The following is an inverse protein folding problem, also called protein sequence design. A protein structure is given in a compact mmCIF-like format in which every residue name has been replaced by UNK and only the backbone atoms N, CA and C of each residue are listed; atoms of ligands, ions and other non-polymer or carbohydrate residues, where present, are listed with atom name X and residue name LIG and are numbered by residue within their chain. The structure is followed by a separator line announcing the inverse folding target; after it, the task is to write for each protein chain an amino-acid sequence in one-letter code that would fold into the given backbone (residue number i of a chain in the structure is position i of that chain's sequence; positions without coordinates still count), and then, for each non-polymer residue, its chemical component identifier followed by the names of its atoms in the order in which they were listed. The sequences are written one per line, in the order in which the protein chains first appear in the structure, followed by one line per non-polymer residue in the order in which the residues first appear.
data_IF_970089005213
#
_entry.id   IF_970089005213
#
_cell.length_a   1.000
_cell.length_b   1.000
_cell.length_c   1.000
_cell.angle_alpha   90.00
_cell.angle_beta   90.00
_cell.angle_gamma   90.00
#
_symmetry.space_group_name_H-M   'P 1'
#
loop_
_entity.id
_entity.type
_entity.pdbx_description
1 polymer ?
#
# COMPACT_ATOMS: atom_id res chain seq x y z
N UNK A 1 15.66 14.12 5.08
CA UNK A 1 16.11 13.51 6.57
C UNK A 1 15.45 14.04 7.33
N UNK A 2 14.90 12.93 8.30
CA UNK A 2 14.52 13.46 9.14
C UNK A 2 14.96 14.14 10.51
N UNK A 3 14.87 15.49 10.59
CA UNK A 3 15.26 15.84 11.84
C UNK A 3 14.37 15.93 12.97
N UNK A 4 14.80 16.12 14.02
CA UNK A 4 14.26 16.26 15.65
C UNK A 4 12.94 17.35 15.42
N UNK A 5 13.34 18.63 15.10
CA UNK A 5 12.31 19.15 14.47
C UNK A 5 10.63 18.41 14.12
N UNK A 6 11.14 18.15 12.39
CA UNK A 6 9.97 17.08 11.96
C UNK A 6 9.57 15.77 12.58
N UNK A 7 10.15 15.46 13.38
CA UNK A 7 9.98 14.20 13.64
C UNK A 7 8.98 14.51 14.66
N UNK A 8 9.22 15.47 15.86
CA UNK A 8 8.35 16.37 16.51
C UNK A 8 6.69 16.32 15.85
N UNK A 9 7.00 16.60 14.81
CA UNK A 9 5.76 17.49 14.07
C UNK A 9 4.82 16.18 13.93
N UNK A 10 5.62 14.86 13.15
CA UNK A 10 5.22 13.57 12.73
C UNK A 10 4.33 13.00 13.97
N UNK A 11 4.63 13.11 15.02
CA UNK A 11 4.18 12.59 16.09
C UNK A 11 3.50 13.18 16.61
N UNK A 12 3.20 14.92 17.12
CA UNK A 12 1.82 15.50 17.15
C UNK A 12 0.72 15.61 16.06
N UNK A 13 1.36 15.22 14.44
CA UNK A 13 0.04 15.04 13.96
C UNK A 13 -0.57 13.62 14.26
N UNK A 14 0.46 12.40 14.13
CA UNK A 14 -0.01 11.06 14.38
C UNK A 14 -0.85 11.33 15.70
N UNK A 15 -1.02 11.79 17.15
CA UNK A 15 -1.63 12.03 18.09
C UNK A 15 -3.02 12.51 18.08
N UNK A 16 -2.94 13.52 16.78
CA UNK A 16 -4.38 14.27 16.62
C UNK A 16 -4.81 13.10 15.78
N UNK A 17 -4.40 12.18 14.92
CA UNK A 17 -5.32 11.19 14.50
C UNK A 17 -5.71 10.01 15.43
N UNK A 18 -5.94 10.00 17.03
CA UNK A 18 -5.71 8.86 17.42
C UNK A 18 -4.78 7.56 17.59
N UNK A 19 -3.48 8.01 16.74
CA UNK A 19 -2.49 6.97 16.75
C UNK A 19 -1.65 6.83 17.75
N UNK A 20 -1.59 5.58 18.88
CA UNK A 20 -0.62 5.59 19.79
C UNK A 20 0.56 6.22 19.65
N UNK A 21 1.46 6.89 19.99
CA UNK A 21 2.81 7.35 20.26
C UNK A 21 3.78 6.27 20.28
N UNK A 22 3.27 5.37 20.84
CA UNK A 22 4.25 4.05 21.30
C UNK A 22 4.30 2.99 20.17
N UNK A 23 3.33 3.64 19.24
CA UNK A 23 3.60 3.45 17.62
C UNK A 23 4.85 3.82 16.75
N UNK A 24 5.88 4.15 17.32
CA UNK A 24 6.56 4.76 16.59
C UNK A 24 7.22 4.53 15.32
N UNK A 25 7.42 3.08 15.09
CA UNK A 25 7.58 2.51 13.74
C UNK A 25 6.69 2.63 13.24
N UNK A 26 5.35 2.32 13.27
CA UNK A 26 4.67 2.12 12.00
C UNK A 26 4.17 3.78 11.83
N UNK A 27 4.00 5.14 13.01
CA UNK A 27 4.32 6.44 12.47
C UNK A 27 4.89 6.57 11.41
N UNK A 28 6.19 6.61 11.53
CA UNK A 28 7.23 6.86 10.79
C UNK A 28 7.24 6.03 9.12
N UNK A 29 6.82 4.67 9.55
CA UNK A 29 6.24 3.83 8.07
C UNK A 29 5.27 4.85 6.91
N UNK A 30 4.48 4.96 8.21
CA UNK A 30 3.30 6.02 7.63
C UNK A 30 3.28 6.87 6.52
N UNK A 31 4.24 8.08 7.46
CA UNK A 31 4.61 9.02 7.13
C UNK A 31 5.42 9.00 5.77
N UNK A 32 6.68 7.77 5.57
CA UNK A 32 7.45 7.50 4.25
C UNK A 32 6.50 7.38 3.18
N UNK A 33 5.58 5.93 3.46
CA UNK A 33 4.61 5.82 2.73
C UNK A 33 3.36 6.91 1.99
N UNK A 34 3.33 8.02 3.31
CA UNK A 34 2.30 9.23 2.23
C UNK A 34 3.36 10.08 1.13
N UNK A 35 4.62 9.93 1.84
CA UNK A 35 5.45 10.89 0.99
C UNK A 35 5.59 10.23 -0.37
N UNK A 36 5.74 8.97 -0.43
CA UNK A 36 6.07 7.94 -1.65
C UNK A 36 5.04 8.62 -2.18
N UNK A 37 3.50 8.07 -1.85
CA UNK A 37 2.57 8.31 -2.87
C UNK A 37 2.33 10.03 -3.47
N UNK A 38 2.68 11.05 -2.38
CA UNK A 38 2.67 12.35 -2.98
C UNK A 38 3.52 12.40 -3.59
N UNK A 39 4.48 12.27 -3.76
CA UNK A 39 5.77 12.32 -5.17
C UNK A 39 5.16 11.48 -6.02
N UNK A 40 4.34 10.21 -5.82
CA UNK A 40 4.00 9.50 -7.03
C UNK A 40 3.25 9.96 -8.01
N UNK A 41 2.31 10.78 -7.41
CA UNK A 41 0.80 10.95 -8.03
C UNK A 41 1.34 12.86 -8.38
N UNK A 42 2.40 12.89 -8.40
CA UNK A 42 3.01 14.59 -8.90
C UNK A 42 3.78 13.65 -10.20
N UNK A 43 3.82 12.83 -10.72
CA UNK A 43 4.21 12.28 -11.91
C UNK A 43 3.50 12.05 -12.95
N UNK A 44 4.08 12.27 -14.36
CA UNK A 44 3.38 12.25 -15.76
C UNK A 44 2.78 10.73 -15.63
N UNK A 45 1.45 9.66 -15.56
CA UNK A 45 1.64 8.64 -15.89
C UNK A 45 1.42 8.14 -14.75
N UNK A 46 0.99 8.30 -13.17
CA UNK A 46 0.79 7.64 -12.24
C UNK A 46 -1.25 7.63 -12.31
N UNK A 47 -1.48 8.18 -12.87
CA UNK A 47 -2.99 7.93 -13.02
C UNK A 47 -3.44 6.49 -13.50
N UNK A 48 -2.29 5.59 -14.18
CA UNK A 48 -2.62 4.09 -14.59
C UNK A 48 -1.94 3.22 -13.77
N UNK A 49 -1.53 4.08 -12.38
CA UNK A 49 -1.67 3.23 -11.13
C UNK A 49 -2.94 3.47 -10.15
N UNK A 50 -3.56 2.48 -9.79
CA UNK A 50 -4.69 2.81 -9.05
C UNK A 50 -4.08 2.35 -7.96
N UNK A 51 -3.99 3.10 -6.47
CA UNK A 51 -3.44 2.91 -5.08
C UNK A 51 -4.48 1.90 -4.66
N UNK A 52 -3.95 0.58 -3.76
CA UNK A 52 -5.39 -0.36 -3.49
C UNK A 52 -4.63 -1.12 -1.99
N UNK A 53 -5.44 -1.93 -1.53
CA UNK A 53 -4.97 -2.76 -0.34
C UNK A 53 -5.10 -1.88 0.72
N UNK A 54 -4.69 -2.46 2.02
CA UNK A 54 -4.65 -2.01 3.39
C UNK A 54 -4.49 -1.23 3.56
N UNK A 55 -3.28 -0.27 2.90
CA UNK A 55 -2.73 1.05 3.29
C UNK A 55 -3.79 1.77 2.62
N UNK A 56 -4.39 1.77 1.30
CA UNK A 56 -5.36 2.45 0.96
C UNK A 56 -6.53 2.49 1.84
N UNK A 57 -6.95 1.58 2.25
CA UNK A 57 -7.95 1.60 3.21
C UNK A 57 -7.47 2.05 4.64
N UNK A 58 -6.33 2.27 5.03
CA UNK A 58 -6.25 3.22 6.21
C UNK A 58 -6.11 4.64 6.33
N UNK A 59 -5.18 5.03 4.97
CA UNK A 59 -5.10 6.56 4.67
C UNK A 59 -6.40 6.96 4.12
N UNK A 60 -7.34 6.33 3.43
CA UNK A 60 -8.42 7.31 3.11
C UNK A 60 -9.67 7.04 3.66
N UNK A 61 -9.88 5.70 4.26
CA UNK A 61 -11.00 5.00 4.82
C UNK A 61 -11.05 4.90 6.49
N UNK A 62 -9.70 5.24 7.18
CA UNK A 62 -9.38 5.32 8.41
C UNK A 62 -9.41 3.83 9.02
N UNK A 63 -9.26 2.72 8.43
CA UNK A 63 -9.20 1.37 8.80
C UNK A 63 -8.26 1.17 9.94
N UNK A 64 -8.50 0.46 11.45
CA UNK A 64 -7.78 0.38 12.47
C UNK A 64 -7.23 -0.67 12.67
N UNK A 65 -6.30 -0.43 11.05
CA UNK A 65 -4.72 -0.92 11.63
C UNK A 65 -3.79 -0.49 10.55
N UNK A 66 -2.66 -0.62 10.96
CA UNK A 66 -1.46 -0.62 10.06
C UNK A 66 -1.26 -1.48 9.03
N UNK A 67 -0.28 -1.12 7.91
CA UNK A 67 -0.24 -1.79 6.53
C UNK A 67 1.03 -0.91 6.07
N UNK A 68 1.95 -2.35 6.08
CA UNK A 68 3.12 -2.73 5.40
C UNK A 68 3.67 -1.72 4.18
N UNK A 69 2.57 -2.25 2.91
CA UNK A 69 2.68 -2.57 1.55
C UNK A 69 2.49 -1.39 1.24
N UNK A 70 2.91 -1.25 -0.36
CA UNK A 70 2.04 -0.32 -1.11
C UNK A 70 1.86 -0.95 -2.35
N UNK A 71 -0.02 -0.79 -2.80
CA UNK A 71 -0.52 -2.29 -3.57
C UNK A 71 -1.05 -1.28 -5.18
N UNK A 72 -0.37 -1.56 -5.95
CA UNK A 72 -1.26 -0.54 -6.91
C UNK A 72 -1.51 -1.61 -8.03
N UNK A 73 -3.34 -1.97 -8.62
CA UNK A 73 -3.49 -2.14 -9.72
C UNK A 73 -2.65 -1.29 -11.15
N UNK A 74 -2.07 -1.69 -12.12
CA UNK A 74 -1.50 -1.26 -12.87
C UNK A 74 -2.83 -1.53 -13.98
N UNK A 75 -2.94 -0.28 -14.81
CA UNK A 75 -3.90 -0.34 -15.73
C UNK A 75 -2.54 -0.08 -17.35
N UNK A 76 -1.95 -0.81 -17.83
CA UNK A 76 -1.48 -1.08 -19.07
C UNK A 76 0.12 0.07 -19.31
N UNK A 77 0.69 0.10 -17.88
CA UNK A 77 1.88 0.24 -17.63
C UNK A 77 2.77 -0.22 -18.43
N UNK A 78 3.64 -0.02 -19.31
CA UNK A 78 5.22 -1.60 -18.99
C UNK A 78 5.71 -1.27 -17.96
N UNK A 79 6.25 -2.46 -17.63
CA UNK A 79 7.54 -2.80 -16.92
C UNK A 79 8.40 -1.62 -16.64
N UNK A 80 8.81 -0.86 -17.43
CA UNK A 80 9.85 -0.03 -17.67
C UNK A 80 9.34 1.69 -17.42
N UNK A 81 7.97 1.16 -17.94
CA UNK A 81 7.47 2.97 -17.12
C UNK A 81 7.07 2.71 -15.74
N UNK A 82 6.76 1.32 -15.15
CA UNK A 82 6.37 1.39 -13.89
C UNK A 82 7.69 1.59 -12.82
N UNK A 83 8.80 0.69 -13.03
CA UNK A 83 10.09 1.71 -12.96
C UNK A 83 10.55 2.76 -13.02
N UNK A 84 10.45 3.05 -14.51
CA UNK A 84 10.88 4.93 -13.94
C UNK A 84 10.09 5.68 -13.27
N UNK A 85 8.98 5.55 -13.04
CA UNK A 85 8.13 5.79 -11.52
C UNK A 85 8.63 5.87 -10.37
N UNK A 86 8.85 4.15 -10.21
CA UNK A 86 9.34 4.27 -8.50
C UNK A 86 11.01 4.58 -8.72
N UNK A 87 11.57 4.87 -9.28
CA UNK A 87 12.66 5.24 -9.68
C UNK A 87 13.24 6.96 -9.40
N UNK A 88 11.90 6.94 -9.89
CA UNK A 88 11.84 9.31 -9.91
C UNK A 88 11.71 9.18 -8.27
N UNK A 89 10.59 8.50 -7.77
CA UNK A 89 10.29 8.86 -6.78
C UNK A 89 11.34 8.34 -5.39
N UNK A 90 12.06 7.15 -5.48
CA UNK A 90 13.48 7.37 -4.65
C UNK A 90 14.39 8.51 -5.11
N UNK A 91 14.69 8.75 -6.21
CA UNK A 91 15.27 9.88 -6.24
C UNK A 91 15.05 11.14 -5.97
N UNK A 92 13.77 11.33 -5.31
CA UNK A 92 13.24 12.43 -4.50
C UNK A 92 13.50 12.35 -3.02
N UNK A 93 13.77 11.00 -2.61
CA UNK A 93 14.03 10.68 -1.31
C UNK A 93 15.84 10.72 -1.27
N UNK A 94 16.60 10.12 -2.16
CA UNK A 94 17.83 10.37 -2.16
C UNK A 94 18.52 11.97 -2.22
N UNK A 95 17.68 13.14 -3.21
CA UNK A 95 17.69 14.47 -3.10
C UNK A 95 17.15 15.16 -1.62
N UNK A 96 16.61 14.41 -0.92
CA UNK A 96 16.35 14.68 0.43
C UNK A 96 17.17 14.33 1.65
N UNK A 97 18.44 13.26 0.84
CA UNK A 97 19.55 13.16 1.64
C UNK A 97 18.84 11.68 2.67
N UNK A 98 18.00 10.58 2.18
CA UNK A 98 17.92 9.72 2.21
C UNK A 98 18.67 8.94 2.20
N UNK A 99 19.37 8.09 3.62
CA UNK A 99 19.87 6.84 3.26
C UNK A 99 19.20 5.35 2.75
N UNK A 100 19.34 4.64 1.78
CA UNK A 100 18.46 3.72 1.60
C UNK A 100 18.93 2.85 0.34
N UNK A 101 18.64 1.66 0.11
CA UNK A 101 18.58 0.52 -1.08
C UNK A 101 17.65 0.29 -1.57
N UNK A 102 17.25 0.82 -3.01
CA UNK A 102 16.19 0.47 -3.78
C UNK A 102 16.15 -0.85 -4.47
N UNK A 103 15.55 -2.13 -4.28
CA UNK A 103 14.97 -2.72 -5.84
C UNK A 103 13.88 -2.81 -6.16
N UNK A 104 14.12 -3.29 -7.66
CA UNK A 104 13.20 -3.52 -8.68
C UNK A 104 12.71 -5.09 -8.46
N UNK A 105 12.01 -5.52 -9.08
CA UNK A 105 11.72 -6.45 -9.87
C UNK A 105 10.29 -6.76 -10.29
N UNK A 106 10.23 -7.30 -11.99
CA UNK A 106 8.46 -7.82 -12.31
C UNK A 106 9.27 -8.57 -13.14
N UNK A 107 7.64 -8.98 -13.76
CA UNK A 107 7.56 -9.74 -15.32
C UNK A 107 6.53 -9.37 -15.47
N UNK A 108 6.20 -9.76 -17.05
CA UNK A 108 4.80 -9.61 -17.71
C UNK A 108 3.84 -8.17 -17.24
N UNK A 109 4.70 -6.72 -17.05
CA UNK A 109 3.95 -5.55 -16.14
C UNK A 109 3.47 -6.35 -14.69
N UNK A 110 3.80 -6.72 -14.00
CA UNK A 110 3.23 -6.82 -12.58
C UNK A 110 4.77 -7.10 -12.16
N UNK A 111 4.80 -6.65 -10.92
CA UNK A 111 6.13 -6.65 -9.82
C UNK A 111 6.11 -5.95 -8.41
N UNK A 112 7.30 -5.72 -8.56
CA UNK A 112 7.55 -4.58 -7.19
C UNK A 112 9.06 -4.35 -6.97
N UNK A 113 8.48 -3.01 -5.86
CA UNK A 113 9.87 -2.88 -5.38
C UNK A 113 10.23 -2.94 -3.89
N UNK A 114 11.37 -2.36 -3.41
CA UNK A 114 11.69 -2.31 -1.76
C UNK A 114 12.59 -0.77 -1.49
N UNK A 115 12.18 0.05 -0.83
CA UNK A 115 13.03 1.13 -0.26
C UNK A 115 13.42 0.48 1.43
N UNK A 116 14.68 0.25 1.13
CA UNK A 116 14.92 0.05 2.80
C UNK A 116 15.51 1.32 3.15
N UNK A 117 15.29 2.17 4.34
CA UNK A 117 15.46 2.93 4.55
C UNK A 117 16.87 2.61 6.09
N UNK A 118 18.15 3.40 5.71
CA UNK A 118 19.36 2.63 6.70
C UNK A 118 19.08 3.75 7.75
N UNK A 119 19.77 3.70 8.98
CA UNK A 119 19.95 4.50 10.08
C UNK A 119 18.52 5.18 10.78
N UNK A 120 17.30 5.55 9.96
CA UNK A 120 16.24 6.45 10.36
C UNK A 120 15.75 5.81 11.83
N UNK A 121 15.76 4.41 12.03
CA UNK A 121 14.80 3.85 13.00
C UNK A 121 16.06 3.86 14.87
N UNK A 122 17.15 3.97 14.07
CA UNK A 122 18.41 4.17 15.30
C UNK A 122 18.70 6.25 15.42
N UNK A 123 18.49 6.58 14.78
CA UNK A 123 18.80 8.19 14.70
C UNK A 123 17.48 8.66 15.17
N UNK A 124 16.55 8.05 15.58
CA UNK A 124 15.03 8.62 16.07
C UNK A 124 14.69 8.22 17.30
N UNK A 125 15.68 6.68 17.71
CA UNK A 125 15.56 6.36 19.00
C UNK A 125 14.20 5.30 18.78
N UNK A 126 13.97 5.08 17.80
CA UNK A 126 12.96 3.79 17.56
C UNK A 126 13.66 2.16 18.04
N UNK A 127 14.51 2.03 17.06
CA UNK A 127 15.47 0.99 17.46
C UNK A 127 17.40 0.63 18.12
N UNK A 128 17.49 0.18 18.83
CA UNK A 128 18.83 -0.01 19.61
C UNK A 128 19.98 -0.60 18.67
N UNK A 129 19.33 -1.35 17.83
CA UNK A 129 20.20 -1.77 16.30
C UNK A 129 20.09 -0.95 15.26
N UNK A 130 21.41 -0.21 14.84
CA UNK A 130 21.46 0.60 14.32
C UNK A 130 21.65 -0.60 12.50
N UNK A 131 21.99 -1.43 12.22
CA UNK A 131 21.74 -2.21 11.11
C UNK A 131 20.40 -2.75 10.74
N UNK A 132 19.71 -2.16 12.15
CA UNK A 132 17.67 -2.33 11.38
C UNK A 132 17.24 -1.28 10.65
N UNK A 133 16.82 -2.01 9.41
CA UNK A 133 16.59 -0.96 8.13
C UNK A 133 14.45 -1.14 8.25
N UNK A 134 14.14 0.31 8.25
CA UNK A 134 12.65 0.15 7.67
C UNK A 134 12.26 0.59 6.03
N UNK A 135 11.57 -0.96 5.84
CA UNK A 135 11.24 -1.12 4.47
C UNK A 135 9.85 -0.80 4.62
N UNK A 136 10.07 -0.19 3.35
CA UNK A 136 8.54 0.01 2.23
C UNK A 136 8.70 -0.62 1.30
N UNK A 137 7.52 -1.78 1.40
CA UNK A 137 7.34 -2.26 -0.16
C UNK A 137 6.37 -2.25 -1.20
N UNK A 138 6.31 -2.01 -2.49
CA UNK A 138 5.78 -1.56 -3.75
C UNK A 138 5.61 -3.13 -4.45
N UNK A 139 4.54 -2.88 -4.41
CA UNK A 139 3.42 -4.02 -5.33
C UNK A 139 2.13 -3.76 -6.32
N UNK A 140 2.94 -3.98 -7.57
CA UNK A 140 1.84 -3.49 -8.71
C UNK A 140 1.48 -5.04 -9.38
N UNK A 141 -0.11 -5.06 -10.41
CA UNK A 141 -0.08 -5.93 -10.78
C UNK A 141 -0.92 -5.65 -11.86
N UNK A 142 -0.58 -6.28 -13.36
CA UNK A 142 -1.45 -5.95 -14.47
C UNK A 142 -2.69 -5.95 -14.03
N UNK A 143 -3.70 -5.24 -14.29
CA UNK A 143 -5.11 -5.33 -14.33
C UNK A 143 -5.95 -4.88 -15.58
N UNK A 144 -7.06 -5.36 -16.00
CA UNK A 144 -7.51 -4.58 -16.84
C UNK A 144 -8.34 -3.19 -16.33
N UNK A 145 -8.74 -2.35 -16.95
CA UNK A 145 -9.34 -1.27 -15.99
C UNK A 145 -10.69 -1.26 -15.70
N UNK A 146 -10.71 -0.82 -14.36
CA UNK A 146 -12.06 -1.21 -13.18
C UNK A 146 -12.36 0.29 -12.63
N UNK A 147 -13.38 0.06 -11.80
CA UNK A 147 -13.90 1.28 -11.29
C UNK A 147 -13.22 2.20 -10.35
N UNK A 148 -12.86 3.21 -10.72
CA UNK A 148 -11.90 3.82 -10.05
C UNK A 148 -12.18 5.10 -9.27
N UNK A 149 -11.61 5.74 -8.56
CA UNK A 149 -12.15 6.91 -8.01
C UNK A 149 -10.98 7.73 -7.49
N UNK A 150 -11.09 8.70 -7.36
CA UNK A 150 -10.04 10.03 -7.43
C UNK A 150 -10.27 10.73 -5.79
N UNK A 151 -9.11 10.16 -4.80
CA UNK A 151 -9.09 10.67 -3.62
C UNK A 151 -8.30 11.58 -3.10
N UNK A 152 -8.46 12.53 -2.12
CA UNK A 152 -7.20 13.81 -1.64
C UNK A 152 -6.55 13.19 -0.23
N UNK A 153 -5.47 12.75 -0.52
CA UNK A 153 -4.48 12.39 0.20
C UNK A 153 -4.03 13.61 1.13
N UNK A 154 -4.47 13.77 2.17
CA UNK A 154 -3.80 15.11 3.03
C UNK A 154 -3.70 14.42 4.35
N UNK A 155 -2.52 14.24 4.50
CA UNK A 155 -1.32 13.71 5.72
C UNK A 155 0.02 14.31 5.77
N UNK A 156 0.27 14.48 7.21
CA UNK A 156 1.74 15.03 7.70
C UNK A 156 2.09 16.00 6.66
N UNK A 157 1.01 16.95 6.41
CA UNK A 157 1.26 18.47 5.89
C UNK A 157 1.44 18.35 4.41
N UNK A 158 1.39 17.02 3.85
CA UNK A 158 1.61 16.79 2.15
C UNK A 158 0.37 16.32 1.70
N UNK A 159 -0.16 16.86 0.24
CA UNK A 159 -1.42 17.16 -0.04
C UNK A 159 -1.21 16.39 -1.41
N UNK A 160 -1.55 15.75 -2.12
CA UNK A 160 -1.95 14.76 -3.69
C UNK A 160 -3.31 14.45 -3.66
N UNK A 161 -3.82 14.44 -5.05
CA UNK A 161 -4.86 13.54 -5.55
C UNK A 161 -4.11 12.11 -5.83
N UNK A 162 -5.01 10.91 -5.35
CA UNK A 162 -4.52 9.35 -5.69
C UNK A 162 -5.23 8.92 -6.47
N UNK A 163 -5.48 8.23 -7.66
CA UNK A 163 -6.05 7.46 -8.13
C UNK A 163 -6.22 6.24 -7.30
N UNK A 164 -7.27 5.28 -7.12
CA UNK A 164 -8.18 3.83 -6.06
C UNK A 164 -9.02 3.64 -6.81
N UNK A 165 -9.40 2.50 -6.37
CA UNK A 165 -10.29 1.69 -6.59
C UNK A 165 -11.51 2.06 -5.50
N UNK A 166 -12.48 1.95 -6.41
CA UNK A 166 -14.00 1.86 -5.59
C UNK A 166 -13.91 1.00 -4.01
N UNK A 167 -14.68 1.35 -2.71
CA UNK A 167 -14.89 0.45 -1.73
C UNK A 167 -15.06 -0.98 -2.28
N UNK A 168 -16.22 -0.92 -2.87
CA UNK A 168 -16.73 -1.82 -3.51
C UNK A 168 -15.73 -2.74 -4.83
N UNK A 169 -14.75 -2.38 -4.98
CA UNK A 169 -14.09 -3.32 -5.75
C UNK A 169 -12.95 -3.59 -5.00
N UNK A 170 -12.46 -2.35 -3.80
CA UNK A 170 -11.76 -3.42 -2.90
C UNK A 170 -12.23 -4.29 -2.47
N UNK A 171 -13.44 -4.27 -1.66
CA UNK A 171 -13.46 -5.44 -0.68
C UNK A 171 -14.05 -6.70 -1.54
N UNK A 172 -14.38 -6.69 -3.19
CA UNK A 172 -14.41 -7.82 -4.39
C UNK A 172 -12.80 -8.20 -4.31
N UNK A 173 -12.04 -7.53 -4.46
CA UNK A 173 -10.51 -8.16 -4.28
C UNK A 173 -9.73 -8.44 -2.81
N UNK A 174 -10.08 -8.33 -1.84
CA UNK A 174 -9.93 -8.84 -0.33
C UNK A 174 -10.92 -10.30 -0.64
N UNK A 175 -11.75 -10.42 -1.07
CA UNK A 175 -13.06 -11.40 -1.10
C UNK A 175 -12.54 -12.53 -1.75
N UNK A 176 -11.75 -11.93 -2.97
CA UNK A 176 -11.02 -12.80 -3.87
C UNK A 176 -10.25 -13.60 -3.15
N UNK A 177 -9.19 -12.31 -2.48
CA UNK A 177 -7.80 -12.61 -1.65
C UNK A 177 -8.01 -14.00 -1.03
N UNK A 178 -9.07 -13.25 0.04
CA UNK A 178 -9.15 -14.30 1.11
C UNK A 178 -9.71 -16.06 0.25
N UNK A 179 -10.62 -16.13 -0.50
CA UNK A 179 -10.67 -17.31 -1.19
C UNK A 179 -9.88 -18.02 -2.47
N UNK A 180 -9.01 -17.54 -2.44
CA UNK A 180 -7.76 -17.93 -3.80
C UNK A 180 -6.36 -18.44 -2.50
N UNK A 181 -6.60 -17.49 -1.51
CA UNK A 181 -4.75 -17.86 -1.26
C UNK A 181 -4.87 -19.37 -0.71
N UNK A 182 -3.95 -20.39 -0.34
CA UNK A 182 -3.99 -21.60 -0.06
C UNK A 182 -3.69 -21.63 1.83
N UNK A 183 -3.35 -20.24 2.63
CA UNK A 183 -3.30 -19.84 3.88
C UNK A 183 -3.96 -18.41 3.60
N UNK A 184 -5.20 -18.37 4.77
CA UNK A 184 -6.05 -17.63 5.48
C UNK A 184 -4.79 -15.89 5.71
N UNK A 185 -4.73 -15.12 5.37
CA UNK A 185 -4.32 -14.19 6.58
C UNK A 185 -5.06 -13.66 7.31
N UNK A 186 -4.97 -13.54 8.72
CA UNK A 186 -5.88 -13.05 9.71
C UNK A 186 -6.50 -11.47 9.11
N UNK A 187 -5.33 -10.88 8.48
CA UNK A 187 -5.38 -9.57 8.14
C UNK A 187 -6.35 -9.09 7.11
N UNK A 188 -6.64 -10.10 6.03
CA UNK A 188 -7.79 -9.89 4.78
C UNK A 188 -9.21 -10.71 5.40
N UNK A 189 -9.47 -11.48 6.40
CA UNK A 189 -10.61 -11.65 7.05
C UNK A 189 -11.20 -10.33 7.84
N UNK A 190 -10.46 -9.63 8.41
CA UNK A 190 -10.37 -8.49 9.14
C UNK A 190 -10.89 -7.17 7.90
N UNK A 191 -10.56 -7.12 7.05
CA UNK A 191 -10.41 -6.25 5.99
C UNK A 191 -11.82 -6.10 5.33
N UNK A 192 -12.13 -7.67 5.04
CA UNK A 192 -13.50 -7.94 4.34
C UNK A 192 -14.37 -7.50 5.60
N UNK A 193 -14.57 -8.37 6.56
CA UNK A 193 -15.27 -7.77 8.31
C UNK A 193 -15.50 -6.50 8.04
N UNK A 194 -14.39 -5.47 8.00
CA UNK A 194 -14.69 -3.98 8.37
C UNK A 194 -14.83 -3.50 7.08
N UNK A 195 -14.85 -3.66 5.73
CA UNK A 195 -16.14 -2.99 4.52
C UNK A 195 -16.87 -3.75 5.15
N UNK A 196 -17.34 -4.82 5.10
CA UNK A 196 -18.89 -5.51 5.04
C UNK A 196 -19.50 -4.51 6.48
N UNK A 197 -18.92 -4.57 8.15
CA UNK A 197 -19.78 -3.46 8.74
C UNK A 197 -20.50 -2.34 8.34
N UNK A 198 -19.19 -1.72 7.65
CA UNK A 198 -19.84 -0.23 6.75
C UNK A 198 -21.29 -0.56 5.88
N UNK A 199 -21.50 -1.67 5.77
CA UNK A 199 -22.61 -1.76 4.55
C UNK A 199 -22.30 -1.49 3.00
N UNK A 200 -20.39 -1.69 2.89
CA UNK A 200 -20.24 -1.83 1.37
C UNK A 200 -20.87 -3.14 0.84
N UNK A 201 -21.19 -2.89 -0.13
CA UNK A 201 -21.19 -4.28 -1.12
C UNK A 201 -20.33 -4.45 -2.53
N UNK A 202 -20.08 -5.74 -2.58
CA UNK A 202 -18.86 -6.16 -3.47
C UNK A 202 -19.11 -5.63 -4.75
N UNK A 203 -18.53 -5.46 -5.43
CA UNK A 203 -18.46 -5.43 -7.18
C UNK A 203 -18.31 -6.99 -7.44
N UNK A 204 -20.05 -7.21 -8.22
CA UNK A 204 -19.68 -8.53 -8.59
C UNK A 204 -19.02 -9.07 -9.55
N UNK A 205 -18.91 -8.20 -10.59
CA UNK A 205 -18.25 -8.11 -11.58
C UNK A 205 -16.78 -8.55 -11.32
N UNK A 206 -15.92 -8.02 -10.61
CA UNK A 206 -15.16 -8.17 -10.34
C UNK A 206 -14.68 -9.58 -9.35
N UNK A 207 -15.87 -9.59 -8.47
CA UNK A 207 -15.65 -10.75 -7.59
C UNK A 207 -15.67 -12.30 -8.54
N UNK A 208 -16.81 -11.92 -9.55
CA UNK A 208 -17.13 -13.85 -11.37
C UNK A 208 -16.32 -13.41 -12.08
N UNK A 209 -14.94 -12.70 -12.32
CA UNK A 209 -14.17 -12.98 -13.36
C UNK A 209 -13.52 -14.83 -12.81
N UNK A 210 -13.87 -15.27 -13.87
CA UNK A 210 -13.73 -16.41 -13.98
C UNK A 210 -12.89 -17.42 -13.68
N UNK A 211 -11.96 -17.07 -12.98
CA UNK A 211 -10.37 -17.47 -12.22
C UNK A 211 -11.25 -18.01 -10.76
N UNK A 212 -12.60 -18.05 -10.57
CA UNK A 212 -12.59 -17.98 -8.97
C UNK A 212 -12.91 -19.18 -9.01
N UNK A 213 -14.35 -19.94 -10.12
CA UNK A 213 -15.08 -20.78 -9.90
C UNK A 213 -14.38 -22.46 -10.52
N UNK A 214 -13.12 -22.81 -10.94
CA UNK A 214 -12.49 -23.75 -11.12
C UNK A 214 -11.39 -23.54 -10.08
N UNK A 215 -10.56 -22.81 -9.43
CA UNK A 215 -9.99 -23.37 -8.03
C UNK A 215 -10.68 -23.79 -6.76
N UNK A 216 -11.78 -22.95 -6.54
CA UNK A 216 -12.79 -23.68 -5.37
C UNK A 216 -13.23 -25.02 -5.25
N UNK A 217 -13.72 -25.17 -6.46
CA UNK A 217 -14.10 -26.32 -6.80
C UNK A 217 -13.00 -27.53 -6.79
N UNK A 218 -11.96 -27.49 -6.98
CA UNK A 218 -10.67 -27.74 -7.15
C UNK A 218 -10.48 -28.20 -6.25
N UNK A 219 -10.47 -27.05 -5.26
CA UNK A 219 -9.85 -27.21 -3.46
C UNK A 219 -10.80 -27.69 -2.77
N UNK A 220 -11.72 -27.68 -2.89
CA UNK A 220 -12.94 -28.69 -1.59
C UNK A 220 -12.98 -30.18 -2.36
N UNK A 221 -12.73 -30.63 -4.05
CA UNK A 221 -13.15 -31.82 -3.97
C UNK A 221 -11.62 -32.69 -3.93
N UNK A 222 -10.53 -32.19 -3.55
CA UNK A 222 -9.45 -32.61 -2.91
C UNK A 222 -8.96 -32.94 -1.43
N UNK A 223 -10.65 -32.54 -0.93
CA UNK A 223 -10.41 -32.39 0.74
C UNK A 223 -11.13 -33.53 0.83
N UNK A 224 -11.54 -34.34 0.23
CA UNK A 224 -12.85 -35.45 0.21
C UNK A 224 -12.16 -36.73 -0.24
N UNK A 225 -11.09 -37.11 -0.89
CA UNK A 225 -10.34 -38.01 -0.67
C UNK A 225 -9.22 -38.31 0.40
#
# INVERSE_FOLDING_TARGET
MINQFLWEDILKEAERRDIPLAKKRAILREFLQVKFLTNLYRLSGCQNLSFIGGTALRLFHRLDRFSEDLDFDNFGLSLSQVKGLFEKVAGEFKKEKFNFEFDFKGIKNSGGGRLRFSDLLYQLGISSNPREKLMIRLDFTDQERIETEVLLLSEFGMSERVVTNTLSVLLSQKMRALISRRQTRGRDFYDVYWLLSRGIKPNLTVLNRRSILLGAVLSFASRTQ
#
